data_IF_238658685714
#
_entry.id   IF_238658685714
#
_cell.length_a   1.000
_cell.length_b   1.000
_cell.length_c   1.000
_cell.angle_alpha   90.00
_cell.angle_beta   90.00
_cell.angle_gamma   90.00
#
_symmetry.space_group_name_H-M   'P 1'
#
loop_
_entity.id
_entity.type
_entity.pdbx_description
1 polymer ?
#
# COMPACT_ATOMS: atom_id res chain seq x y z
N UNK A 1 39.08 -28.97 -11.04
CA UNK A 1 37.84 -29.61 -11.30
C UNK A 1 37.47 -30.34 -10.04
N UNK A 2 36.05 -29.35 -9.35
CA UNK A 2 35.53 -30.06 -8.31
C UNK A 2 34.09 -30.45 -8.22
N UNK A 3 33.28 -31.15 -8.54
CA UNK A 3 32.04 -31.63 -8.53
C UNK A 3 31.22 -32.20 -7.58
N UNK A 4 31.33 -32.23 -6.03
CA UNK A 4 30.75 -32.64 -5.32
C UNK A 4 29.72 -31.95 -4.08
N UNK A 5 28.52 -32.00 -3.80
CA UNK A 5 27.69 -32.68 -4.25
C UNK A 5 26.41 -31.76 -3.42
N UNK A 6 25.32 -31.25 -4.74
CA UNK A 6 24.09 -30.55 -4.32
C UNK A 6 22.67 -31.60 -3.83
N UNK A 7 23.13 -32.89 -3.01
CA UNK A 7 21.76 -33.82 -2.83
C UNK A 7 20.75 -32.98 -2.44
N UNK A 8 19.79 -33.00 -3.41
CA UNK A 8 18.64 -32.38 -3.40
C UNK A 8 17.82 -33.17 -2.19
N UNK A 9 17.42 -32.31 -1.56
CA UNK A 9 16.76 -32.26 -0.34
C UNK A 9 14.77 -32.55 -0.55
N UNK A 10 14.59 -33.43 -1.66
CA UNK A 10 13.41 -33.61 -2.27
C UNK A 10 12.77 -34.85 -1.72
N UNK A 11 12.03 -34.58 -0.41
CA UNK A 11 10.86 -35.04 0.32
C UNK A 11 10.05 -34.19 1.33
N UNK A 12 9.10 -34.71 2.14
CA UNK A 12 8.93 -34.00 2.99
C UNK A 12 7.70 -32.58 2.90
N UNK A 13 6.54 -31.94 2.38
CA UNK A 13 5.82 -31.48 3.15
C UNK A 13 4.77 -32.12 2.39
N UNK A 14 3.68 -32.85 2.46
CA UNK A 14 2.07 -32.77 1.97
C UNK A 14 1.06 -31.97 2.42
N UNK A 15 0.40 -31.93 2.11
CA UNK A 15 -0.81 -30.43 1.97
C UNK A 15 -1.62 -31.02 3.23
N UNK A 16 -2.53 -29.70 3.63
CA UNK A 16 -4.09 -29.99 3.34
C UNK A 16 -4.41 -28.70 1.89
N UNK A 17 -5.88 -29.01 1.77
CA UNK A 17 -5.84 -28.50 0.45
C UNK A 17 -7.02 -27.44 0.87
N UNK A 18 -7.08 -26.48 -0.52
CA UNK A 18 -7.50 -25.73 -0.68
C UNK A 18 -7.70 -24.71 -1.89
N UNK A 19 -8.21 -24.96 -2.71
CA UNK A 19 -8.26 -24.20 -4.01
C UNK A 19 -7.39 -23.32 -4.08
N UNK A 20 -6.61 -24.12 -5.91
CA UNK A 20 -6.28 -23.37 -7.25
C UNK A 20 -5.03 -21.88 -6.49
N UNK A 21 -3.96 -22.96 -7.44
CA UNK A 21 -2.68 -21.99 -7.57
C UNK A 21 -1.62 -22.37 -6.66
N UNK A 22 -0.42 -22.37 -6.94
CA UNK A 22 1.13 -23.16 -5.87
C UNK A 22 1.01 -22.60 -4.48
N UNK A 23 1.26 -22.82 -3.57
CA UNK A 23 1.38 -22.91 -2.29
C UNK A 23 2.09 -21.37 -2.15
N UNK A 24 1.59 -20.43 -1.80
CA UNK A 24 2.06 -18.99 -1.15
C UNK A 24 3.30 -19.15 -0.51
N UNK A 25 4.59 -17.92 -0.57
CA UNK A 25 5.43 -18.34 0.00
C UNK A 25 5.59 -17.96 1.50
N UNK A 26 5.68 -18.59 2.55
CA UNK A 26 5.40 -18.48 4.07
C UNK A 26 6.85 -17.27 4.63
N UNK A 27 7.67 -17.22 3.89
CA UNK A 27 9.04 -16.58 3.74
C UNK A 27 9.79 -15.98 2.74
N UNK A 28 10.06 -14.61 2.31
CA UNK A 28 11.17 -13.98 1.54
C UNK A 28 12.10 -14.77 0.74
N UNK A 29 12.15 -15.78 0.71
CA UNK A 29 13.09 -16.28 0.18
C UNK A 29 14.66 -15.96 -0.54
N UNK A 30 14.19 -14.57 -1.41
CA UNK A 30 14.81 -13.74 -2.63
C UNK A 30 15.60 -13.00 -1.73
N UNK A 31 15.21 -12.80 -0.30
CA UNK A 31 15.56 -11.36 0.22
C UNK A 31 16.43 -11.15 1.28
N UNK A 32 16.70 -12.74 2.03
CA UNK A 32 17.28 -13.10 3.01
C UNK A 32 16.39 -12.94 4.34
N UNK A 33 15.02 -13.19 4.76
CA UNK A 33 14.28 -13.13 5.38
C UNK A 33 14.01 -10.87 6.08
N UNK A 34 14.75 -9.83 4.70
CA UNK A 34 14.18 -8.98 4.93
C UNK A 34 12.61 -8.45 4.53
N UNK A 35 12.01 -9.23 3.91
CA UNK A 35 10.78 -9.50 3.17
C UNK A 35 9.71 -10.48 4.69
N UNK A 36 8.85 -9.22 5.07
CA UNK A 36 7.70 -10.38 6.21
C UNK A 36 6.45 -10.57 5.00
N UNK A 37 6.12 -11.77 5.15
CA UNK A 37 5.00 -12.24 4.46
C UNK A 37 4.13 -12.91 5.37
N UNK A 38 3.23 -12.89 5.73
CA UNK A 38 1.97 -12.06 5.36
C UNK A 38 1.20 -12.79 4.10
N UNK A 39 0.11 -12.99 4.11
CA UNK A 39 -1.11 -13.58 3.26
C UNK A 39 -2.49 -12.60 3.51
N UNK A 40 -2.80 -12.01 2.40
CA UNK A 40 -4.01 -11.47 2.47
C UNK A 40 -5.18 -12.14 1.56
N UNK A 41 -6.87 -11.38 1.35
CA UNK A 41 -7.58 -11.75 0.04
C UNK A 41 -7.61 -10.72 -0.56
N UNK A 42 -7.72 -10.59 -1.79
CA UNK A 42 -7.57 -9.74 -2.91
C UNK A 42 -8.52 -10.19 -3.83
N UNK A 43 -9.29 -9.71 -4.91
CA UNK A 43 -10.59 -9.63 -5.50
C UNK A 43 -9.68 -10.28 -6.73
N UNK A 44 -10.55 -11.68 -7.44
CA UNK A 44 -9.57 -12.36 -8.89
C UNK A 44 -9.76 -11.49 -9.49
N UNK A 45 -8.12 -11.46 -9.94
CA UNK A 45 -8.35 -10.44 -11.23
C UNK A 45 -9.34 -10.61 -12.87
N UNK A 46 -9.55 -12.28 -12.63
CA UNK A 46 -10.12 -13.25 -13.74
C UNK A 46 -11.80 -13.43 -13.23
N UNK A 47 -12.13 -12.92 -11.85
CA UNK A 47 -13.73 -13.41 -11.89
C UNK A 47 -13.72 -12.34 -10.52
N UNK A 48 -14.49 -11.11 -10.39
CA UNK A 48 -14.29 -10.36 -9.54
C UNK A 48 -15.61 -11.26 -8.37
N UNK A 49 -16.08 -12.18 -8.45
CA UNK A 49 -17.03 -12.27 -8.16
C UNK A 49 -16.12 -13.82 -6.54
N UNK A 50 -14.49 -13.79 -7.02
CA UNK A 50 -13.95 -14.50 -5.90
C UNK A 50 -13.02 -14.30 -5.50
N UNK A 51 -12.77 -14.21 -4.25
CA UNK A 51 -11.66 -13.72 -3.72
C UNK A 51 -10.19 -14.68 -3.60
N UNK A 52 -8.77 -14.20 -3.73
CA UNK A 52 -7.91 -15.12 -4.15
C UNK A 52 -6.62 -14.50 -3.28
N UNK A 53 -6.45 -15.47 -2.19
CA UNK A 53 -5.03 -14.96 -1.35
C UNK A 53 -3.88 -14.97 -2.12
N UNK A 54 -3.59 -14.39 -1.41
CA UNK A 54 -2.28 -13.47 -1.50
C UNK A 54 -0.54 -13.34 -1.33
N UNK A 55 0.18 -13.26 -1.47
CA UNK A 55 0.94 -13.35 -0.37
C UNK A 55 1.85 -12.00 -0.69
N UNK A 56 1.89 -10.82 0.59
CA UNK A 56 2.18 -9.43 0.60
C UNK A 56 3.47 -8.65 1.54
N UNK A 57 4.01 -8.18 1.09
CA UNK A 57 4.99 -7.44 1.90
C UNK A 57 4.43 -6.75 2.93
N UNK A 58 4.36 -7.02 3.90
CA UNK A 58 4.07 -6.38 5.27
C UNK A 58 4.72 -5.53 5.87
N UNK A 59 6.36 -5.27 4.91
CA UNK A 59 7.06 -3.85 5.62
C UNK A 59 6.47 -2.87 4.37
N UNK A 60 5.94 -3.28 3.09
CA UNK A 60 5.45 -2.17 2.28
C UNK A 60 4.12 -1.88 2.81
N UNK A 61 3.00 -2.56 2.96
CA UNK A 61 1.70 -1.90 3.00
C UNK A 61 1.56 -1.72 4.33
N UNK A 62 1.52 -0.29 4.45
CA UNK A 62 1.54 0.32 6.39
C UNK A 62 -0.05 0.16 6.44
N UNK A 63 -0.64 0.07 5.68
CA UNK A 63 -2.51 -0.02 6.50
C UNK A 63 -2.13 -1.60 6.91
N UNK A 64 -2.01 -2.80 6.48
CA UNK A 64 -1.71 -4.04 6.73
C UNK A 64 -0.99 -4.07 8.01
N UNK A 65 0.29 -3.30 8.19
CA UNK A 65 0.94 -3.29 9.34
C UNK A 65 0.56 -2.91 10.39
N UNK A 66 -0.56 -1.73 10.30
CA UNK A 66 -0.90 -1.05 11.45
C UNK A 66 -2.34 -1.41 11.73
N UNK A 67 -3.03 -2.21 11.30
CA UNK A 67 -4.42 -3.41 11.10
C UNK A 67 -3.70 -4.18 11.84
N UNK A 68 -2.94 -5.10 11.75
CA UNK A 68 -2.91 -6.65 12.14
C UNK A 68 -1.75 -6.24 13.66
N UNK A 69 -1.45 -5.07 13.90
CA UNK A 69 -1.23 -4.40 15.40
C UNK A 69 -2.23 -4.22 16.14
N UNK A 70 -3.60 -4.04 15.67
CA UNK A 70 -4.68 -3.63 16.07
C UNK A 70 -4.32 -2.09 16.17
N UNK A 71 -3.92 -1.52 15.66
CA UNK A 71 -3.63 0.31 16.13
C UNK A 71 -4.19 1.20 15.40
N UNK A 72 -5.41 0.50 14.50
CA UNK A 72 -6.49 0.89 13.75
C UNK A 72 -7.72 -0.17 13.60
N UNK A 73 -8.84 0.75 13.34
CA UNK A 73 -10.32 -0.13 13.95
C UNK A 73 -10.14 -0.99 11.90
N UNK A 74 -11.22 -1.66 12.26
CA UNK A 74 -11.79 -2.26 10.76
C UNK A 74 -12.24 -1.42 9.74
N UNK A 75 -12.83 -0.56 10.30
CA UNK A 75 -13.28 0.76 9.52
C UNK A 75 -12.44 1.73 9.11
N UNK A 76 -11.43 2.09 10.05
CA UNK A 76 -10.17 2.78 9.52
C UNK A 76 -9.28 2.33 8.25
N UNK A 77 -9.32 0.73 8.54
CA UNK A 77 -8.53 0.07 7.66
C UNK A 77 -9.36 -0.03 6.58
N UNK A 78 -10.78 -0.24 6.11
CA UNK A 78 -11.91 -0.17 4.65
C UNK A 78 -11.46 1.35 4.60
N UNK A 79 -11.69 2.53 5.59
CA UNK A 79 -11.19 3.84 4.68
C UNK A 79 -10.26 3.85 4.01
N UNK A 80 -9.11 3.32 4.94
CA UNK A 80 -7.97 3.33 3.92
C UNK A 80 -7.77 2.64 2.69
N UNK A 81 -8.66 1.25 2.75
CA UNK A 81 -8.35 0.69 0.95
C UNK A 81 -8.97 1.68 0.21
N UNK A 82 -10.02 2.14 0.47
CA UNK A 82 -10.95 3.23 -0.09
C UNK A 82 -10.18 4.16 -1.27
N UNK A 83 -9.40 4.87 0.11
CA UNK A 83 -8.55 5.52 -0.60
C UNK A 83 -7.28 5.07 -1.48
N UNK A 84 -6.79 4.08 -1.05
CA UNK A 84 -5.88 3.81 -1.64
C UNK A 84 -6.50 2.74 -3.29
N UNK A 85 -7.23 2.73 -3.53
CA UNK A 85 -8.16 2.26 -4.89
C UNK A 85 -8.04 3.41 -5.65
N UNK A 86 -9.15 4.65 -5.17
CA UNK A 86 -9.13 5.88 -5.83
C UNK A 86 -7.55 6.41 -6.08
N UNK A 87 -7.04 6.21 -5.21
CA UNK A 87 -5.46 7.05 -5.77
C UNK A 87 -4.81 6.06 -6.79
N UNK A 88 -4.51 4.69 -6.45
CA UNK A 88 -4.28 3.76 -7.70
C UNK A 88 -4.89 3.88 -8.96
N UNK A 89 -5.84 4.13 -8.63
CA UNK A 89 -6.84 4.30 -10.25
C UNK A 89 -6.67 5.90 -11.17
N UNK A 90 -6.33 6.87 -10.37
CA UNK A 90 -5.92 8.09 -10.90
C UNK A 90 -4.32 8.24 -10.87
N UNK A 91 -3.59 7.62 -10.13
CA UNK A 91 -1.94 7.69 -10.75
C UNK A 91 -1.96 7.11 -11.85
N UNK A 92 -2.82 6.17 -12.61
CA UNK A 92 -2.67 5.43 -13.75
C UNK A 92 -1.54 4.19 -13.67
N UNK A 93 -1.13 3.92 -12.10
CA UNK A 93 -0.04 3.21 -11.70
C UNK A 93 -0.52 1.87 -11.76
N UNK A 94 -0.43 0.94 -12.99
CA UNK A 94 -0.42 -0.12 -12.68
C UNK A 94 1.09 -0.97 -11.75
N UNK A 95 0.53 -0.80 -10.32
CA UNK A 95 1.30 -1.22 -9.27
C UNK A 95 1.79 -2.85 -10.39
N UNK A 96 2.98 -3.05 -8.83
CA UNK A 96 3.27 -4.29 -9.40
C UNK A 96 2.52 -5.29 -9.09
N UNK A 97 0.89 -5.46 -8.60
CA UNK A 97 -0.13 -6.27 -8.85
C UNK A 97 -0.48 -6.84 -10.52
N UNK A 98 0.11 -5.86 -11.15
CA UNK A 98 -0.60 -6.27 -12.06
C UNK A 98 0.45 -6.58 -13.62
N UNK A 99 0.52 -7.45 -12.60
CA UNK A 99 2.05 -8.42 -13.84
C UNK A 99 1.37 -9.15 -15.11
N UNK A 100 1.40 -8.83 -16.20
CA UNK A 100 0.98 -9.36 -17.37
C UNK A 100 0.28 -9.21 -18.34
N UNK A 101 -1.06 -8.42 -18.01
CA UNK A 101 -2.12 -7.76 -19.43
C UNK A 101 -1.18 -6.90 -20.20
N UNK A 102 -0.34 -7.64 -21.25
CA UNK A 102 0.17 -6.35 -22.42
C UNK A 102 -0.93 -6.76 -23.37
N UNK A 103 -1.90 -5.86 -23.09
CA UNK A 103 -2.86 -5.84 -24.00
C UNK A 103 -2.67 -6.04 -25.73
N UNK A 104 -2.85 -7.12 -26.29
CA UNK A 104 -2.33 -7.12 -27.88
C UNK A 104 -3.42 -6.02 -28.78
N UNK A 105 -4.48 -5.40 -28.75
CA UNK A 105 -5.17 -4.89 -29.26
C UNK A 105 -4.52 -3.86 -29.87
N UNK A 106 -4.62 -3.59 -31.27
CA UNK A 106 -4.29 -2.12 -31.88
C UNK A 106 -4.77 -0.87 -31.45
N UNK A 107 -3.91 0.05 -31.17
CA UNK A 107 -4.28 1.32 -30.68
C UNK A 107 -4.77 1.86 -31.93
N UNK A 108 -6.56 2.03 -31.72
CA UNK A 108 -7.04 2.90 -32.46
C UNK A 108 -7.15 4.16 -31.87
N UNK A 109 -7.07 5.32 -32.52
CA UNK A 109 -6.72 6.83 -32.17
C UNK A 109 -8.29 7.14 -30.78
N UNK A 110 -9.56 5.79 -31.71
CA UNK A 110 -10.18 6.21 -30.71
C UNK A 110 -10.55 5.32 -29.11
N UNK A 111 -9.86 3.83 -28.64
CA UNK A 111 -9.46 3.81 -28.23
C UNK A 111 -8.40 4.55 -26.92
N UNK A 112 -7.34 5.18 -27.42
CA UNK A 112 -6.53 5.90 -26.86
C UNK A 112 -7.21 7.13 -26.13
N UNK A 113 -8.26 7.98 -26.81
CA UNK A 113 -8.87 8.87 -26.63
C UNK A 113 -10.28 8.53 -25.38
N UNK A 114 -11.19 6.96 -25.21
CA UNK A 114 -11.22 6.97 -24.13
C UNK A 114 -10.18 6.59 -23.29
N UNK A 115 -8.81 6.17 -22.82
CA UNK A 115 -8.42 5.83 -22.03
C UNK A 115 -7.83 7.21 -21.71
N UNK A 116 -7.45 8.15 -22.16
CA UNK A 116 -7.43 9.68 -21.44
C UNK A 116 -8.65 10.17 -21.04
N UNK A 117 -10.12 9.98 -21.38
CA UNK A 117 -10.93 10.90 -20.78
C UNK A 117 -11.02 9.53 -19.54
N UNK A 118 -10.92 7.79 -19.43
CA UNK A 118 -11.34 7.39 -18.03
C UNK A 118 -9.90 8.25 -16.94
N UNK A 119 -8.79 8.58 -17.49
CA UNK A 119 -7.90 9.35 -16.41
C UNK A 119 -8.24 10.48 -16.40
N UNK A 120 -8.71 11.30 -17.02
CA UNK A 120 -8.95 12.52 -16.55
C UNK A 120 -10.26 12.37 -15.60
N UNK A 121 -11.10 11.41 -15.69
CA UNK A 121 -12.24 11.52 -14.62
C UNK A 121 -11.32 10.57 -13.85
N UNK A 122 -10.76 9.76 -13.50
CA UNK A 122 -9.95 9.28 -11.99
C UNK A 122 -9.51 10.31 -11.70
N UNK A 123 -8.75 11.20 -12.61
CA UNK A 123 -8.03 12.11 -11.78
C UNK A 123 -9.05 13.16 -11.16
N UNK A 124 -9.67 13.60 -11.67
CA UNK A 124 -11.26 14.44 -10.77
C UNK A 124 -11.81 13.50 -9.58
N UNK A 125 -11.98 12.30 -9.78
CA UNK A 125 -12.66 11.80 -8.13
C UNK A 125 -11.48 11.75 -7.39
N UNK A 126 -10.04 11.49 -7.42
CA UNK A 126 -9.22 11.75 -6.62
C UNK A 126 -8.71 12.96 -6.36
N UNK A 127 -8.94 13.95 -6.77
CA UNK A 127 -8.60 15.54 -6.61
C UNK A 127 -9.94 15.65 -5.43
N UNK A 128 -10.96 15.49 -5.59
CA UNK A 128 -12.36 15.37 -4.86
C UNK A 128 -11.97 14.83 -3.60
N UNK A 129 -11.82 13.09 -4.13
CA UNK A 129 -11.39 12.82 -2.54
C UNK A 129 -10.47 13.62 -1.64
N UNK A 130 -9.23 13.75 -2.13
CA UNK A 130 -8.30 14.88 -1.27
C UNK A 130 -8.91 16.22 -0.72
N UNK A 131 -9.61 16.58 -1.54
CA UNK A 131 -10.21 17.78 -1.12
C UNK A 131 -11.47 17.83 0.23
N UNK A 132 -12.25 16.59 -0.10
CA UNK A 132 -13.09 16.14 0.88
C UNK A 132 -12.45 15.65 2.54
N UNK A 133 -10.93 14.88 2.07
CA UNK A 133 -10.44 14.72 3.29
C UNK A 133 -9.74 15.46 3.80
N UNK A 134 -9.13 16.66 3.09
CA UNK A 134 -8.99 17.42 3.38
C UNK A 134 -9.77 18.67 4.27
N UNK A 135 -11.47 18.44 3.79
CA UNK A 135 -11.87 19.64 4.76
C UNK A 135 -12.90 18.52 6.10
N UNK A 136 -12.44 17.41 6.08
CA UNK A 136 -13.15 16.76 7.44
C UNK A 136 -11.83 16.61 8.27
N UNK A 137 -10.43 16.49 7.91
CA UNK A 137 -9.32 16.51 8.92
C UNK A 137 -8.12 17.68 8.80
N UNK A 138 -8.19 18.44 7.78
CA UNK A 138 -7.29 19.65 7.68
C UNK A 138 -6.48 19.12 6.92
N UNK A 139 -6.10 20.04 5.71
CA UNK A 139 -4.94 19.75 4.75
C UNK A 139 -3.58 19.36 5.56
N UNK A 140 -3.61 19.37 7.06
CA UNK A 140 -2.00 18.45 6.91
C UNK A 140 -2.04 17.47 6.97
N UNK A 141 -3.09 16.67 7.92
CA UNK A 141 -3.52 15.20 8.10
C UNK A 141 -3.91 14.69 6.75
N UNK A 142 -4.36 15.47 5.86
CA UNK A 142 -4.83 15.10 4.12
C UNK A 142 -3.92 14.91 3.56
N UNK A 143 -2.79 15.42 3.71
CA UNK A 143 -1.33 15.14 2.92
C UNK A 143 -0.66 13.53 3.77
N UNK A 144 -0.33 13.96 4.93
CA UNK A 144 0.12 12.81 5.66
C UNK A 144 -0.66 11.39 4.63
N UNK A 145 -1.93 11.21 5.10
CA UNK A 145 -2.55 9.92 4.65
C UNK A 145 -2.05 9.81 3.26
N UNK A 146 -2.21 11.06 2.17
CA UNK A 146 -1.72 11.30 0.78
C UNK A 146 -0.39 10.64 -0.17
N UNK A 147 0.63 10.95 1.28
CA UNK A 147 1.97 10.21 0.85
C UNK A 147 2.22 9.16 1.57
N UNK A 148 1.55 8.67 2.58
CA UNK A 148 1.41 6.82 2.72
C UNK A 148 0.83 6.12 1.72
N UNK A 149 -0.55 6.82 1.49
CA UNK A 149 -1.61 5.67 0.71
C UNK A 149 -0.65 5.34 -0.86
N UNK A 150 -1.08 7.01 -0.95
CA UNK A 150 -0.72 7.17 -2.73
C UNK A 150 0.24 7.25 -3.13
N UNK A 151 1.74 7.54 -2.22
CA UNK A 151 2.87 7.64 -2.26
C UNK A 151 3.64 5.95 -2.01
N UNK A 152 2.94 5.64 -1.29
CA UNK A 152 4.02 4.87 -0.54
C UNK A 152 4.73 4.68 0.48
N UNK A 153 4.43 5.91 1.02
CA UNK A 153 6.10 6.20 1.71
C UNK A 153 5.93 5.99 3.65
N UNK A 154 7.25 5.58 3.83
CA UNK A 154 6.99 5.16 5.59
C UNK A 154 7.07 6.44 6.04
N UNK A 155 6.60 6.09 7.68
CA UNK A 155 6.54 7.12 8.45
C UNK A 155 7.95 7.97 8.50
N UNK A 156 9.23 6.90 8.03
CA UNK A 156 10.30 7.66 8.59
C UNK A 156 10.99 8.69 7.42
N UNK A 157 10.62 8.03 6.07
CA UNK A 157 10.68 9.03 5.03
C UNK A 157 9.83 10.15 4.80
N UNK A 158 8.73 10.31 5.28
CA UNK A 158 8.00 11.87 5.44
C UNK A 158 8.44 12.15 6.28
N UNK A 159 8.82 11.94 7.60
CA UNK A 159 9.80 12.18 8.92
C UNK A 159 11.50 13.55 8.52
N UNK A 160 11.49 12.37 7.42
CA UNK A 160 13.31 13.33 6.68
C UNK A 160 12.58 14.01 5.31
N UNK A 161 11.48 13.82 4.94
CA UNK A 161 11.38 15.05 3.80
C UNK A 161 10.95 16.30 4.26
N UNK A 162 10.02 15.70 5.54
CA UNK A 162 9.67 16.98 6.49
C UNK A 162 10.71 17.57 6.84
N UNK A 163 11.94 17.52 7.61
CA UNK A 163 12.70 17.87 8.13
C UNK A 163 13.85 18.31 6.82
N UNK A 164 14.35 17.82 5.68
CA UNK A 164 14.84 18.63 4.61
C UNK A 164 14.09 20.18 4.23
N UNK A 165 12.68 20.18 4.09
CA UNK A 165 12.10 21.33 3.68
C UNK A 165 12.09 22.16 4.79
N UNK A 166 12.14 21.84 5.90
CA UNK A 166 12.76 22.68 7.18
C UNK A 166 14.28 23.08 7.22
N UNK A 167 15.00 22.92 6.53
CA UNK A 167 16.30 22.84 6.39
C UNK A 167 17.29 22.58 6.92
N UNK A 168 16.45 20.96 8.06
CA UNK A 168 17.20 20.69 8.45
C UNK A 168 18.26 19.45 8.17
N UNK A 169 19.12 19.24 7.83
CA UNK A 169 20.33 18.44 7.03
C UNK A 169 19.98 17.47 8.34
N UNK A 170 19.53 16.08 8.37
CA UNK A 170 19.34 15.38 9.24
C UNK A 170 20.16 13.95 8.20
N UNK A 171 21.21 13.67 7.42
CA UNK A 171 21.93 12.40 6.93
C UNK A 171 22.71 12.06 8.18
N UNK A 172 22.43 12.62 9.54
CA UNK A 172 22.93 12.19 10.43
C UNK A 172 23.71 11.02 11.28
N UNK A 173 25.18 10.00 11.10
CA UNK A 173 24.83 8.76 11.70
C UNK A 173 23.73 8.61 13.05
N UNK A 174 23.89 7.96 13.63
CA UNK A 174 22.83 7.56 14.73
C UNK A 174 23.63 8.31 16.18
N UNK A 175 23.42 9.41 16.81
CA UNK A 175 24.25 10.16 17.75
C UNK A 175 22.89 11.44 17.88
N UNK A 176 22.43 10.83 18.96
CA UNK A 176 21.39 12.31 19.37
C UNK A 176 20.13 12.25 18.57
N UNK A 177 20.49 12.83 17.10
CA UNK A 177 19.65 13.95 16.43
C UNK A 177 18.69 12.53 15.32
N UNK A 178 19.05 11.09 15.28
CA UNK A 178 18.38 9.87 15.23
C UNK A 178 16.89 10.06 16.19
N UNK A 179 17.31 10.30 17.04
CA UNK A 179 15.75 10.21 17.90
C UNK A 179 14.82 11.55 17.59
N UNK A 180 14.96 12.39 17.19
CA UNK A 180 14.12 13.85 16.30
C UNK A 180 13.09 13.29 15.03
N UNK A 181 14.22 11.94 14.47
CA UNK A 181 13.12 11.32 13.23
C UNK A 181 12.57 10.28 13.52
N UNK A 182 12.94 9.92 14.81
CA UNK A 182 11.90 8.76 15.16
C UNK A 182 10.92 9.25 15.99
N UNK A 183 10.86 10.75 17.01
CA UNK A 183 9.75 11.36 17.15
C UNK A 183 8.61 12.07 16.26
N UNK A 184 9.49 12.06 15.13
CA UNK A 184 8.88 12.80 14.24
C UNK A 184 8.18 11.65 13.27
N UNK A 185 8.32 10.58 13.02
CA UNK A 185 7.99 9.44 12.74
C UNK A 185 6.84 8.60 13.79
N UNK A 186 6.97 8.97 14.91
CA UNK A 186 6.02 8.56 15.99
C UNK A 186 5.10 9.93 16.22
N UNK A 187 5.15 11.20 15.49
CA UNK A 187 3.98 11.96 15.71
C UNK A 187 3.36 11.44 14.27
N UNK A 188 4.13 11.40 13.11
CA UNK A 188 3.30 11.53 11.71
C UNK A 188 2.49 10.13 11.63
N UNK A 189 3.13 8.83 12.49
CA UNK A 189 2.32 7.59 12.51
C UNK A 189 0.97 7.46 13.48
N UNK A 190 1.15 8.42 14.48
CA UNK A 190 -0.40 8.91 15.10
C UNK A 190 -1.20 9.99 14.28
N UNK A 191 -0.75 10.73 13.82
CA UNK A 191 -1.75 11.43 13.20
C UNK A 191 -2.62 10.42 11.82
N UNK A 192 -1.72 10.10 11.40
CA UNK A 192 -2.42 8.57 10.32
C UNK A 192 -3.52 7.71 10.77
N UNK A 193 -3.26 7.59 11.75
CA UNK A 193 -4.39 6.69 12.33
C UNK A 193 -5.46 7.36 12.78
N UNK A 194 -5.29 8.66 13.84
CA UNK A 194 -6.09 9.92 14.01
C UNK A 194 -6.72 10.57 12.88
N UNK A 195 -6.10 10.51 11.86
CA UNK A 195 -7.11 11.03 10.70
C UNK A 195 -7.90 9.35 10.00
N UNK A 196 -7.50 8.12 9.89
CA UNK A 196 -8.65 7.37 9.31
C UNK A 196 -9.49 6.76 10.05
N UNK A 197 -9.70 6.83 11.20
CA UNK A 197 -10.62 6.84 12.45
C UNK A 197 -11.19 8.23 12.41
N UNK A 198 -11.03 9.57 11.90
CA UNK A 198 -11.96 10.37 11.89
C UNK A 198 -12.09 10.37 10.32
N UNK A 199 -12.14 10.02 9.87
CA UNK A 199 -12.28 9.49 8.62
C UNK A 199 -13.38 8.29 8.46
N UNK A 200 -13.22 7.48 9.07
CA UNK A 200 -14.58 5.91 9.02
C UNK A 200 -15.33 6.61 9.82
N UNK A 201 -15.14 7.28 10.96
CA UNK A 201 -16.25 7.83 11.71
C UNK A 201 -17.60 9.24 10.80
N UNK A 202 -16.71 10.01 10.14
CA UNK A 202 -17.32 10.62 9.17
C UNK A 202 -18.11 9.69 7.74
N UNK A 203 -17.72 8.78 7.67
CA UNK A 203 -18.08 8.08 6.47
C UNK A 203 -19.39 7.12 6.83
N UNK A 204 -19.16 7.11 8.38
CA UNK A 204 -20.09 6.05 9.11
C UNK A 204 -21.67 6.84 9.27
N UNK A 205 -21.18 8.44 9.74
CA UNK A 205 -22.05 9.23 9.57
C UNK A 205 -22.95 9.58 8.26
N UNK A 206 -22.34 10.04 7.49
CA UNK A 206 -22.48 10.12 5.87
C UNK A 206 -22.75 9.85 5.21
N UNK A 207 -22.28 8.49 4.87
CA UNK A 207 -21.84 8.06 3.29
C UNK A 207 -20.97 8.18 3.40
N UNK A 208 -19.84 7.12 2.15
CA UNK A 208 -18.61 6.95 1.36
C UNK A 208 -18.78 8.28 0.52
N UNK A 209 -18.03 9.18 0.49
CA UNK A 209 -18.02 10.31 -0.60
C UNK A 209 -17.56 9.25 -1.86
#
# INVERSE_FOLDING_TARGET
MNRRAQRLSAARNSAPQGSDGCELPRKGLRAAGKIDIVHAEVDDPVDPRRRRRVAVNAKIDILEYEARRKRISPAAFEAGRYIDAVLELASGRRTARDFGQRNPAPFSSFSLQHALAGRIDAARSAQALKDSIAQEVGASAARVVTLIIGEGLCFREIARRDAFAAGKNREAPPTRKGRDCERAAGKIAQTFRDTLETLARAWEKNGRP
#
